data_IF_565919082764
#
_entry.id   IF_565919082764
#
_cell.length_a   1.000
_cell.length_b   1.000
_cell.length_c   1.000
_cell.angle_alpha   90.00
_cell.angle_beta   90.00
_cell.angle_gamma   90.00
#
_symmetry.space_group_name_H-M   'P 1'
#
loop_
_entity.id
_entity.type
_entity.pdbx_description
1 polymer ?
#
# COMPACT_ATOMS: atom_id res chain seq x y z
N UNK A 1 -11.89 8.71 -4.88
CA UNK A 1 -13.03 7.56 -5.33
C UNK A 1 -11.56 6.51 -5.80
N UNK A 2 -10.98 5.52 -5.60
CA UNK A 2 -10.40 4.99 -6.19
C UNK A 2 -10.61 4.55 -7.66
N UNK A 3 -9.97 4.82 -8.79
CA UNK A 3 -10.29 4.72 -9.76
C UNK A 3 -9.91 3.19 -10.40
N UNK A 4 -10.04 2.51 -9.90
CA UNK A 4 -9.59 1.08 -9.65
C UNK A 4 -10.46 -0.20 -8.70
N UNK A 5 -11.68 -0.24 -9.05
CA UNK A 5 -12.02 -1.03 -8.37
C UNK A 5 -11.56 -2.50 -7.55
N UNK A 6 -10.74 -2.61 -8.32
CA UNK A 6 -10.36 -4.47 -8.35
C UNK A 6 -8.84 -4.29 -7.20
N UNK A 7 -8.53 -3.65 -7.12
CA UNK A 7 -7.23 -3.23 -6.03
C UNK A 7 -7.25 -2.65 -5.07
N UNK A 8 -6.85 -3.95 -3.57
CA UNK A 8 -7.45 -3.36 -2.49
C UNK A 8 -5.96 -3.13 -1.66
N UNK A 9 -5.47 -1.96 -0.97
CA UNK A 9 -4.17 -1.68 -0.41
C UNK A 9 -4.73 -1.88 1.12
N UNK A 10 -4.34 -2.77 1.68
CA UNK A 10 -4.56 -2.78 3.30
C UNK A 10 -3.18 -2.61 4.09
N UNK A 11 -3.04 -2.15 5.08
CA UNK A 11 -2.24 -1.96 5.97
C UNK A 11 -1.85 -3.26 6.88
N UNK A 12 -0.54 -3.61 7.35
CA UNK A 12 -0.87 -4.89 8.31
C UNK A 12 -0.22 -4.06 9.28
N UNK A 13 -0.46 -4.44 10.83
CA UNK A 13 0.46 -4.12 12.17
C UNK A 13 1.86 -4.11 12.31
N UNK A 14 2.49 -4.52 11.03
CA UNK A 14 4.16 -4.24 10.93
C UNK A 14 4.53 -3.31 10.36
N UNK A 15 4.83 -3.56 9.31
CA UNK A 15 5.27 -1.66 8.65
C UNK A 15 4.85 -2.16 7.16
N UNK A 16 4.40 -2.92 6.61
CA UNK A 16 4.51 -2.98 5.32
C UNK A 16 2.96 -2.92 5.15
N UNK A 17 2.82 -2.69 3.78
CA UNK A 17 1.39 -2.52 2.86
C UNK A 17 1.26 -3.83 1.28
N UNK A 18 0.14 -4.18 2.06
CA UNK A 18 -0.17 -5.46 1.14
C UNK A 18 -1.50 -4.85 -0.02
N UNK A 19 -0.98 -5.24 -1.07
CA UNK A 19 -1.87 -4.97 -1.99
C UNK A 19 -2.76 -6.49 -2.84
N UNK A 20 -3.78 -6.32 -2.78
CA UNK A 20 -4.67 -7.61 -3.51
C UNK A 20 -4.99 -6.73 -4.77
N UNK A 21 -4.90 -7.92 -5.93
CA UNK A 21 -5.55 -7.76 -7.23
C UNK A 21 -6.94 -8.61 -6.78
N UNK A 22 -8.13 -8.29 -6.73
CA UNK A 22 -9.55 -8.81 -6.78
C UNK A 22 -9.89 -9.68 -8.18
N UNK A 23 -9.16 -9.18 -8.93
CA UNK A 23 -9.97 -10.05 -10.65
C UNK A 23 -8.70 -11.27 -10.71
N UNK A 24 -7.95 -11.30 -9.56
CA UNK A 24 -7.03 -13.34 -9.72
C UNK A 24 -7.40 -13.77 -8.70
N UNK A 25 -7.68 -12.96 -7.43
CA UNK A 25 -8.59 -14.08 -6.14
C UNK A 25 -9.34 -14.89 -6.99
N UNK A 26 -9.35 -16.45 -6.55
CA UNK A 26 -10.09 -17.56 -6.65
C UNK A 26 -11.20 -17.52 -5.65
N UNK A 27 -12.42 -17.86 -5.79
CA UNK A 27 -13.79 -17.95 -4.94
C UNK A 27 -13.82 -18.34 -3.70
N UNK A 28 -12.75 -19.41 -3.81
CA UNK A 28 -12.38 -20.38 -2.57
C UNK A 28 -11.08 -20.08 -2.04
N UNK A 29 -11.27 -19.48 -0.77
CA UNK A 29 -9.41 -19.07 -0.10
C UNK A 29 -8.91 -20.40 -0.14
N UNK A 30 -7.77 -20.35 -0.08
CA UNK A 30 -6.73 -21.58 0.29
C UNK A 30 -7.15 -21.94 1.65
N UNK A 31 -7.43 -23.69 1.99
CA UNK A 31 -7.63 -24.15 3.35
C UNK A 31 -6.64 -24.14 3.90
N UNK A 32 -5.36 -23.84 3.19
CA UNK A 32 -4.17 -23.53 4.46
C UNK A 32 -4.18 -22.08 5.41
N UNK A 33 -5.35 -21.48 5.13
CA UNK A 33 -5.07 -19.67 5.70
C UNK A 33 -4.03 -19.50 5.14
N UNK A 34 -3.31 -19.50 4.85
CA UNK A 34 -2.29 -18.07 3.74
C UNK A 34 -2.93 -17.10 3.02
N UNK A 35 -2.18 -16.31 3.74
CA UNK A 35 -2.15 -15.03 2.55
C UNK A 35 -0.98 -15.15 1.72
N UNK A 36 -2.41 -14.80 0.51
CA UNK A 36 -0.84 -14.41 -0.57
C UNK A 36 -1.11 -12.96 -1.16
N UNK A 37 -0.70 -11.89 -0.45
CA UNK A 37 -1.02 -10.69 -1.45
C UNK A 37 0.32 -11.02 -2.80
N UNK A 38 -0.39 -10.18 -3.62
CA UNK A 38 0.06 -9.46 -5.13
C UNK A 38 1.29 -8.85 -4.77
N UNK A 39 0.91 -8.47 -3.92
CA UNK A 39 2.39 -7.16 -3.58
C UNK A 39 2.59 -7.11 -2.55
N UNK A 40 3.83 -6.80 -1.70
CA UNK A 40 4.21 -6.37 -0.61
C UNK A 40 5.21 -5.12 -0.15
N UNK A 41 4.45 -3.72 -0.55
CA UNK A 41 4.54 -2.23 -0.42
C UNK A 41 6.03 -2.34 1.08
N UNK A 42 7.40 -2.20 1.00
CA UNK A 42 8.28 -1.88 1.61
C UNK A 42 9.12 -0.42 1.79
N UNK A 43 8.74 0.39 3.23
CA UNK A 43 9.52 1.22 3.15
C UNK A 43 9.26 2.33 4.45
N UNK A 44 8.26 1.96 5.20
CA UNK A 44 7.74 2.07 6.67
C UNK A 44 8.57 1.46 7.83
N UNK A 45 9.01 1.91 8.44
CA UNK A 45 9.45 1.34 10.09
C UNK A 45 8.79 1.44 10.76
N UNK A 46 7.22 1.65 10.66
CA UNK A 46 6.41 1.87 11.98
C UNK A 46 4.94 0.98 11.17
N UNK A 47 4.26 0.96 12.30
CA UNK A 47 2.76 0.98 11.57
C UNK A 47 2.20 2.28 11.56
N UNK A 48 1.41 2.51 10.96
CA UNK A 48 0.27 3.64 10.68
C UNK A 48 -1.12 4.09 10.30
N UNK A 49 -2.06 4.57 9.89
CA UNK A 49 -3.00 4.39 9.60
C UNK A 49 -3.54 5.49 8.19
N UNK A 50 -2.56 6.16 7.49
CA UNK A 50 -2.64 6.70 6.30
C UNK A 50 -2.38 6.00 5.05
N UNK A 51 -3.83 5.83 4.17
CA UNK A 51 -3.68 5.13 3.07
C UNK A 51 -4.21 5.98 1.69
N UNK A 52 -3.86 6.35 0.89
CA UNK A 52 -4.25 7.02 -0.20
C UNK A 52 -4.17 6.58 -1.43
N UNK A 53 -5.00 6.40 -2.22
CA UNK A 53 -4.65 6.18 -3.73
C UNK A 53 -4.38 7.55 -4.72
N UNK A 54 -3.44 7.51 -5.40
CA UNK A 54 -3.71 8.78 -6.29
C UNK A 54 -4.81 8.94 -7.06
N UNK A 55 -5.02 9.92 -7.15
CA UNK A 55 -6.60 10.32 -7.97
C UNK A 55 -6.22 9.94 -9.90
N UNK A 56 -4.95 10.55 -9.96
CA UNK A 56 -4.78 10.49 -11.34
C UNK A 56 -3.87 9.73 -11.75
N UNK A 57 -3.57 9.01 -10.90
CA UNK A 57 -2.09 7.73 -11.47
C UNK A 57 -2.66 6.69 -10.67
N UNK A 58 -3.60 5.24 -10.94
CA UNK A 58 -3.63 4.53 -9.92
C UNK A 58 -3.07 3.74 -9.60
N UNK A 59 -1.65 3.70 -10.07
CA UNK A 59 -0.79 2.81 -10.16
C UNK A 59 0.44 3.55 -8.62
N UNK A 60 -0.36 5.15 -8.46
CA UNK A 60 0.48 5.30 -7.44
C UNK A 60 -0.34 5.46 -6.30
N UNK A 61 0.28 4.52 -4.67
CA UNK A 61 0.22 4.88 -3.64
C UNK A 61 0.98 5.30 -2.42
N UNK A 62 0.11 6.52 -1.80
CA UNK A 62 0.81 7.21 -0.34
C UNK A 62 0.44 6.33 0.59
N UNK A 63 1.43 6.25 1.29
CA UNK A 63 1.07 6.01 2.89
C UNK A 63 1.79 6.61 3.92
N UNK A 64 1.48 7.43 4.89
CA UNK A 64 1.72 7.78 6.08
C UNK A 64 1.77 6.67 7.18
N UNK A 65 2.89 6.63 8.06
CA UNK A 65 3.52 6.00 9.17
C UNK A 65 3.64 6.58 10.31
N UNK A 66 3.53 6.42 11.60
CA UNK A 66 4.34 6.84 12.78
C UNK A 66 5.67 6.76 13.13
N UNK A 67 6.38 6.65 11.75
CA UNK A 67 7.85 6.91 11.69
C UNK A 67 8.05 8.12 11.43
N UNK A 68 7.05 9.07 11.02
CA UNK A 68 7.18 10.70 10.89
C UNK A 68 7.52 10.65 9.09
N UNK A 69 7.46 9.45 8.34
CA UNK A 69 7.13 9.70 7.19
C UNK A 69 6.45 9.17 6.19
N UNK A 70 6.71 9.52 5.13
CA UNK A 70 5.50 9.60 3.72
C UNK A 70 5.95 8.38 3.18
N UNK A 71 5.99 7.16 2.23
CA UNK A 71 6.02 6.47 1.48
C UNK A 71 5.09 6.75 0.23
N UNK A 72 5.59 6.91 -0.64
CA UNK A 72 5.16 6.90 -2.23
C UNK A 72 5.65 5.36 -3.13
N UNK A 73 5.16 4.42 -3.54
CA UNK A 73 5.15 3.35 -4.48
C UNK A 73 4.13 3.56 -5.40
N UNK A 74 5.10 3.11 -6.34
CA UNK A 74 4.40 2.87 -8.30
C UNK A 74 4.41 1.30 -8.11
N UNK A 75 2.78 1.10 -8.07
CA UNK A 75 2.58 -0.42 -8.23
C UNK A 75 2.65 -0.60 -10.38
N UNK A 76 2.62 0.14 -10.55
CA UNK A 76 2.80 -0.56 -12.15
C UNK A 76 4.46 -0.81 -12.39
N UNK A 77 5.40 -0.46 -11.65
CA UNK A 77 6.75 -0.72 -12.00
C UNK A 77 7.05 -2.14 -11.22
N UNK A 78 6.14 -2.92 -10.84
CA UNK A 78 6.47 -4.08 -10.41
C UNK A 78 7.14 -5.04 -11.43
N UNK A 79 8.53 -5.54 -11.09
CA UNK A 79 8.82 -6.77 -11.41
C UNK A 79 8.29 -8.40 -11.98
N UNK A 80 8.12 -8.66 -12.75
CA UNK A 80 7.03 -9.69 -12.87
C UNK A 80 7.41 -10.98 -11.84
N UNK A 81 8.58 -10.95 -11.53
CA UNK A 81 9.41 -11.89 -10.14
C UNK A 81 9.07 -11.06 -8.95
N UNK A 82 8.87 -10.44 -8.83
CA UNK A 82 9.13 -9.69 -7.34
C UNK A 82 7.74 -9.38 -6.59
N UNK A 83 7.38 -9.85 -5.71
CA UNK A 83 5.87 -10.11 -5.07
C UNK A 83 6.44 -8.53 -4.39
N UNK A 84 7.36 -7.99 -4.10
CA UNK A 84 7.72 -7.06 -3.16
C UNK A 84 8.14 -5.43 -4.06
N UNK A 85 7.98 -4.62 -3.26
CA UNK A 85 7.86 -2.85 -4.24
C UNK A 85 8.70 -2.32 -2.59
N UNK A 86 9.67 -1.80 -3.11
CA UNK A 86 10.18 -0.86 -2.08
C UNK A 86 9.77 0.75 -2.31
N UNK A 87 9.90 1.64 -1.15
CA UNK A 87 9.18 2.77 -1.61
C UNK A 87 9.99 3.56 -2.61
N UNK A 88 9.30 3.97 -3.77
CA UNK A 88 10.09 4.91 -4.65
C UNK A 88 10.38 6.39 -4.22
N UNK A 89 9.62 6.88 -3.58
CA UNK A 89 10.04 8.09 -2.84
C UNK A 89 9.67 8.07 -1.30
N UNK A 90 10.61 8.28 0.05
CA UNK A 90 10.63 8.29 1.10
C UNK A 90 10.53 9.81 1.32
N UNK A 91 9.41 10.92 2.05
CA UNK A 91 9.33 12.02 2.40
C UNK A 91 9.35 11.57 4.23
N UNK A 92 10.71 12.77 4.41
CA UNK A 92 10.80 12.87 5.80
C UNK A 92 11.00 14.56 6.46
N UNK A 93 10.23 14.51 7.38
CA UNK A 93 9.78 15.84 7.61
C UNK A 93 8.21 16.32 8.09
N UNK A 94 7.32 15.47 7.91
CA UNK A 94 6.14 15.67 8.44
C UNK A 94 6.27 15.18 10.08
N UNK A 95 6.66 16.35 11.29
CA UNK A 95 6.75 16.53 12.65
C UNK A 95 5.40 16.49 13.20
N UNK A 96 4.21 16.57 12.28
CA UNK A 96 2.54 16.94 12.96
C UNK A 96 1.67 15.43 12.78
N UNK A 97 0.69 14.89 13.22
CA UNK A 97 0.16 14.47 13.26
C UNK A 97 -0.57 14.83 12.27
N UNK A 98 -0.53 14.46 11.24
CA UNK A 98 -1.29 14.49 9.57
C UNK A 98 -3.02 14.24 10.07
N UNK A 99 -4.11 14.81 10.66
CA UNK A 99 -5.34 14.59 11.28
C UNK A 99 -5.68 14.97 9.60
N UNK A 100 -5.77 14.31 8.56
CA UNK A 100 -6.49 14.96 7.26
C UNK A 100 -7.55 14.96 7.22
N UNK A 101 -8.53 16.22 7.73
CA UNK A 101 -9.62 16.92 7.48
C UNK A 101 -9.80 16.96 6.03
N UNK A 102 -10.23 15.62 5.35
CA UNK A 102 -10.30 15.80 3.82
C UNK A 102 -12.32 16.23 3.95
N UNK A 103 -12.60 18.08 3.72
CA UNK A 103 -13.43 18.10 3.46
C UNK A 103 -14.83 18.28 1.84
#
# INVERSE_FOLDING_TARGET
>A
MPQNPCIIATKTPTTDVLVFDYTKHPSKPDPSGECFPNLRLRGHQKEGYGLSWNPNLSSCLLSASDDHTICLWDISSVPKEGKIVDAKTIFTGHTTVMEALAS
#
